data_IF_583786262815
#
_entry.id   IF_583786262815
#
_cell.length_a   1.000
_cell.length_b   1.000
_cell.length_c   1.000
_cell.angle_alpha   90.00
_cell.angle_beta   90.00
_cell.angle_gamma   90.00
#
_symmetry.space_group_name_H-M   'P 1'
#
loop_
_entity.id
_entity.type
_entity.pdbx_description
1 polymer ?
#
# COMPACT_ATOMS: atom_id res chain seq x y z
N UNK A 1 -25.66 3.41 7.62
CA UNK A 1 -26.15 2.95 6.94
C UNK A 1 -25.07 3.17 5.91
N UNK A 2 -24.01 2.15 5.44
CA UNK A 2 -23.10 2.06 4.25
C UNK A 2 -24.00 1.97 3.46
N UNK A 3 -23.95 2.50 2.34
CA UNK A 3 -24.67 2.09 0.86
C UNK A 3 -23.76 1.53 0.25
N UNK A 4 -24.02 -0.14 0.40
CA UNK A 4 -23.52 -1.12 0.00
C UNK A 4 -23.81 -1.13 -1.92
N UNK A 5 -24.33 -0.16 -2.38
CA UNK A 5 -24.73 0.04 -3.48
C UNK A 5 -23.58 -0.16 -4.97
N UNK A 6 -24.11 -1.37 -5.11
CA UNK A 6 -22.79 -1.85 -6.64
C UNK A 6 -21.28 -1.63 -6.21
N UNK A 7 -20.87 -2.21 -5.71
CA UNK A 7 -19.27 -2.45 -5.66
C UNK A 7 -19.18 -3.50 -6.88
N UNK A 8 -18.51 -3.33 -8.02
CA UNK A 8 -18.00 -3.80 -9.34
C UNK A 8 -17.31 -5.00 -8.60
N UNK A 9 -17.91 -6.18 -8.94
CA UNK A 9 -17.51 -7.85 -8.93
C UNK A 9 -15.87 -7.98 -9.56
N UNK A 10 -15.53 -7.66 -9.91
CA UNK A 10 -14.11 -7.29 -10.32
C UNK A 10 -14.04 -6.24 -10.43
N UNK A 11 -12.56 -5.90 -10.27
CA UNK A 11 -11.79 -4.48 -10.30
C UNK A 11 -9.98 -4.90 -11.15
N UNK A 12 -9.50 -4.41 -12.38
CA UNK A 12 -8.41 -4.56 -13.41
C UNK A 12 -7.59 -3.05 -13.09
N UNK A 13 -6.47 -2.89 -11.66
CA UNK A 13 -6.27 -1.73 -11.75
C UNK A 13 -4.81 -1.64 -13.50
N UNK A 14 -5.07 -2.82 -13.97
CA UNK A 14 -4.60 -2.69 -15.34
C UNK A 14 -5.30 -1.61 -16.65
N UNK A 15 -6.63 -1.08 -16.13
CA UNK A 15 -7.55 -0.71 -16.76
C UNK A 15 -7.31 0.63 -16.22
N UNK A 16 -7.54 1.76 -16.99
CA UNK A 16 -7.55 3.09 -16.53
C UNK A 16 -8.58 3.50 -16.21
N UNK A 17 -10.21 2.58 -16.94
CA UNK A 17 -11.06 3.23 -16.16
C UNK A 17 -11.80 2.48 -14.82
N UNK A 18 -10.93 1.36 -14.29
CA UNK A 18 -11.05 1.16 -12.99
C UNK A 18 -10.27 1.67 -11.93
N UNK A 19 -9.07 2.03 -12.70
CA UNK A 19 -8.56 2.68 -11.95
C UNK A 19 -8.90 4.10 -11.38
N UNK A 20 -9.70 4.80 -12.75
CA UNK A 20 -10.00 6.32 -11.96
C UNK A 20 -11.51 6.02 -11.11
N UNK A 21 -11.88 5.01 -11.77
CA UNK A 21 -13.06 4.30 -10.43
C UNK A 21 -12.46 4.73 -9.14
N UNK A 22 -11.72 3.65 -8.41
CA UNK A 22 -10.78 3.54 -7.66
C UNK A 22 -10.55 4.51 -7.06
N UNK A 23 -10.05 5.57 -7.17
CA UNK A 23 -9.56 7.01 -7.39
C UNK A 23 -10.98 7.77 -6.53
N UNK A 24 -11.82 8.23 -7.51
CA UNK A 24 -12.68 8.61 -7.17
C UNK A 24 -13.52 8.11 -6.58
N UNK A 25 -14.30 7.12 -5.53
CA UNK A 25 -14.38 6.13 -4.72
C UNK A 25 -14.02 6.76 -3.22
N UNK A 26 -12.70 7.46 -3.24
CA UNK A 26 -12.25 7.78 -2.16
C UNK A 26 -12.20 7.13 -0.85
N UNK A 27 -12.09 5.54 -0.96
CA UNK A 27 -11.94 4.20 0.01
C UNK A 27 -10.56 4.24 0.52
N UNK A 28 -10.27 3.97 1.71
CA UNK A 28 -8.90 3.64 2.01
C UNK A 28 -9.01 2.00 2.07
N UNK A 29 -9.95 1.55 2.09
CA UNK A 29 -9.98 -0.07 2.43
C UNK A 29 -9.83 -0.67 0.47
N UNK A 30 -10.17 0.08 -0.15
CA UNK A 30 -10.13 0.07 -1.85
C UNK A 30 -8.84 0.34 -2.27
N UNK A 31 -8.10 1.49 -1.88
CA UNK A 31 -6.95 1.68 -2.17
C UNK A 31 -5.70 1.17 -1.54
N UNK A 32 -5.98 0.65 -0.41
CA UNK A 32 -4.97 -0.89 0.30
C UNK A 32 -5.29 -1.65 -0.80
N UNK A 33 -5.85 -2.34 -1.23
CA UNK A 33 -5.82 -3.72 -1.81
C UNK A 33 -5.50 -3.47 -3.07
N UNK A 34 -5.99 -2.12 -3.85
CA UNK A 34 -5.37 -1.42 -5.44
C UNK A 34 -3.77 -1.55 -5.08
N UNK A 35 -3.53 -0.82 -4.11
CA UNK A 35 -2.15 -0.85 -4.27
C UNK A 35 -1.10 -2.11 -3.74
N UNK A 36 -1.79 -3.09 -3.55
CA UNK A 36 -1.08 -4.42 -3.07
C UNK A 36 -0.84 -5.41 -4.75
N UNK A 37 -2.68 -4.86 -5.44
CA UNK A 37 -2.13 -5.20 -6.93
C UNK A 37 -1.44 -4.40 -7.43
N UNK A 38 -1.12 -3.34 -7.52
CA UNK A 38 -0.10 -2.54 -8.52
C UNK A 38 1.09 -3.10 -8.36
N UNK A 39 1.40 -2.75 -6.37
CA UNK A 39 3.13 -3.16 -6.36
C UNK A 39 3.26 -4.59 -6.25
N UNK A 40 2.45 -5.74 -6.03
CA UNK A 40 2.77 -7.02 -5.80
C UNK A 40 2.65 -7.86 -7.35
N UNK A 41 1.83 -7.46 -8.34
CA UNK A 41 1.38 -7.97 -9.32
C UNK A 41 1.44 -7.29 -10.76
N UNK A 42 0.77 -6.61 -10.52
CA UNK A 42 0.53 -6.06 -12.09
C UNK A 42 1.47 -4.95 -12.80
N UNK A 43 2.37 -4.08 -11.69
CA UNK A 43 3.07 -2.82 -12.25
C UNK A 43 1.65 -1.61 -11.51
N UNK A 44 2.59 -0.77 -11.92
CA UNK A 44 1.35 0.72 -12.06
C UNK A 44 0.98 1.86 -13.05
N UNK A 45 0.99 1.11 -14.53
CA UNK A 45 0.64 1.93 -15.50
C UNK A 45 0.18 3.11 -15.40
N UNK A 46 -0.70 3.41 -14.73
CA UNK A 46 -1.83 4.60 -14.37
C UNK A 46 -1.75 5.43 -13.43
N UNK A 47 -0.48 5.15 -13.13
CA UNK A 47 0.05 6.04 -11.64
C UNK A 47 -0.75 6.22 -10.44
N UNK A 48 -1.53 5.26 -10.47
CA UNK A 48 -2.50 5.18 -9.06
C UNK A 48 -1.61 4.83 -7.67
N UNK A 49 -0.38 4.72 -7.53
CA UNK A 49 0.65 4.55 -6.45
C UNK A 49 1.13 5.61 -6.45
N UNK A 50 1.60 6.31 -6.97
CA UNK A 50 1.91 7.66 -7.48
C UNK A 50 0.83 9.14 -7.43
N UNK A 51 -0.44 8.52 -7.68
CA UNK A 51 -1.83 9.14 -7.19
C UNK A 51 -1.94 9.26 -5.52
N UNK A 52 -1.77 8.24 -4.88
CA UNK A 52 -2.42 7.52 -3.88
C UNK A 52 -1.36 7.82 -2.50
N UNK A 53 -0.02 8.18 -2.94
CA UNK A 53 0.60 8.93 -1.86
C UNK A 53 0.56 10.11 -1.26
N UNK A 54 0.13 11.51 -2.71
CA UNK A 54 -0.77 11.93 -2.15
C UNK A 54 -1.80 12.29 -1.99
N UNK A 55 -2.61 11.62 -1.57
CA UNK A 55 -3.71 11.28 -0.84
C UNK A 55 -3.83 11.56 0.87
N UNK A 56 -4.93 12.48 1.02
CA UNK A 56 -4.59 13.07 2.60
C UNK A 56 -5.34 11.69 3.70
N UNK A 57 -6.09 11.26 2.92
CA UNK A 57 -7.24 9.85 3.59
C UNK A 57 -6.23 9.06 3.28
N UNK A 58 -5.10 8.64 2.65
CA UNK A 58 -4.24 7.10 2.55
C UNK A 58 -3.91 6.79 4.02
N UNK A 59 -4.56 5.78 4.15
CA UNK A 59 -4.21 5.16 5.53
C UNK A 59 -2.79 4.52 5.81
N UNK A 60 -2.18 5.11 6.97
CA UNK A 60 -1.04 4.36 7.61
C UNK A 60 -0.35 2.94 7.16
N UNK A 61 -1.92 2.10 7.39
CA UNK A 61 -0.95 0.70 6.68
C UNK A 61 -0.63 0.47 5.20
N UNK A 62 -1.51 1.21 4.53
CA UNK A 62 -1.22 1.11 2.60
C UNK A 62 0.16 2.18 3.15
N UNK A 63 0.71 2.63 3.38
CA UNK A 63 2.12 3.66 3.55
C UNK A 63 2.90 2.68 3.64
N UNK A 64 2.51 1.90 5.01
CA UNK A 64 3.47 0.60 5.57
C UNK A 64 3.54 -0.14 4.51
N UNK A 65 2.62 -0.44 3.81
CA UNK A 65 2.49 -1.99 3.24
C UNK A 65 3.52 -1.69 1.63
N UNK A 66 3.33 -0.17 1.47
CA UNK A 66 4.16 -0.29 0.17
C UNK A 66 5.85 0.43 0.34
N UNK A 67 5.91 0.90 0.91
CA UNK A 67 7.48 1.20 1.82
C UNK A 67 7.98 -0.18 2.20
N UNK A 68 7.45 -0.86 3.39
CA UNK A 68 8.09 -2.25 3.29
C UNK A 68 7.88 -3.82 2.51
N UNK A 69 6.83 -3.54 1.59
CA UNK A 69 6.96 -4.28 0.23
C UNK A 69 7.75 -4.39 -0.48
N UNK A 70 8.76 -2.78 -1.06
CA UNK A 70 9.70 -2.58 -1.64
C UNK A 70 10.70 -2.89 -1.37
N UNK A 71 11.51 -2.53 -2.16
CA UNK A 71 13.45 -2.75 -1.72
C UNK A 71 13.38 -1.27 -0.72
N UNK A 72 12.94 -1.30 0.32
CA UNK A 72 12.77 -0.26 1.13
C UNK A 72 14.65 -0.02 2.29
N UNK A 73 15.24 -1.25 2.62
CA UNK A 73 16.42 -1.52 2.95
C UNK A 73 17.64 -0.23 1.92
N UNK A 74 17.35 -1.17 0.96
CA UNK A 74 17.99 -0.15 -0.13
C UNK A 74 17.59 0.90 -0.39
N UNK A 75 16.34 1.33 -0.46
CA UNK A 75 15.79 2.90 -0.60
C UNK A 75 16.46 3.70 0.26
N UNK A 76 16.34 3.59 1.61
CA UNK A 76 16.92 3.71 3.40
C UNK A 76 18.39 4.25 3.15
N UNK A 77 19.04 3.37 2.97
CA UNK A 77 20.36 3.25 3.33
C UNK A 77 21.21 3.92 1.76
N UNK A 78 20.14 4.36 0.48
CA UNK A 78 20.80 4.82 -0.98
C UNK A 78 21.50 3.40 -1.74
N UNK A 79 21.47 2.63 -1.58
CA UNK A 79 21.90 1.40 -2.46
C UNK A 79 21.26 1.43 -3.55
N UNK A 80 20.86 2.64 -4.34
CA UNK A 80 19.74 2.58 -5.52
C UNK A 80 19.96 1.43 -6.60
N UNK A 81 20.84 1.60 -6.94
CA UNK A 81 21.40 -0.03 -7.70
C UNK A 81 20.89 -1.32 -7.82
N UNK A 82 20.77 -1.67 -6.76
CA UNK A 82 20.44 -3.30 -6.06
C UNK A 82 19.20 -3.13 -5.85
N UNK A 83 18.18 -1.77 -5.90
CA UNK A 83 16.69 -2.14 -6.13
C UNK A 83 16.00 -2.32 -7.37
N UNK A 84 15.23 -3.87 -7.40
CA UNK A 84 14.27 -4.21 -7.63
C UNK A 84 12.81 -4.23 -7.66
N UNK A 85 11.85 -3.53 -8.26
CA UNK A 85 10.49 -3.78 -8.45
C UNK A 85 9.79 -4.61 -9.28
N UNK A 86 8.73 -4.98 -9.59
CA UNK A 86 7.88 -5.87 -10.46
C UNK A 86 7.12 -4.87 -11.45
N UNK A 87 7.08 -4.76 -12.44
CA UNK A 87 6.08 -3.86 -13.37
C UNK A 87 6.10 -2.09 -13.07
N UNK A 88 7.22 -1.66 -11.93
CA UNK A 88 7.25 -0.52 -11.58
C UNK A 88 9.25 0.12 -12.23
N UNK A 89 8.96 1.24 -12.62
CA UNK A 89 10.48 1.77 -12.49
C UNK A 89 10.92 2.37 -11.64
N UNK A 90 12.14 2.15 -11.55
CA UNK A 90 13.14 2.52 -10.66
C UNK A 90 13.01 3.85 -9.74
N UNK A 91 13.09 4.46 -11.24
CA UNK A 91 12.62 6.13 -10.42
C UNK A 91 11.38 6.31 -10.03
N UNK A 92 10.53 5.82 -10.70
CA UNK A 92 9.32 6.30 -10.00
C UNK A 92 9.01 5.46 -8.60
N UNK A 93 9.42 4.66 -8.04
CA UNK A 93 9.42 4.08 -6.86
C UNK A 93 10.60 4.48 -6.09
N UNK A 94 11.39 5.25 -6.78
CA UNK A 94 12.06 6.30 -5.96
C UNK A 94 11.28 7.16 -5.78
N UNK A 95 10.75 8.22 -6.48
CA UNK A 95 9.85 9.42 -6.32
C UNK A 95 8.60 8.86 -5.24
N UNK A 96 7.75 7.40 -5.57
CA UNK A 96 6.92 6.82 -4.42
C UNK A 96 7.32 6.99 -2.46
N UNK A 97 8.57 6.48 -2.88
CA UNK A 97 8.96 5.95 -1.50
C UNK A 97 9.72 7.16 -0.87
N UNK A 98 9.60 8.30 -1.30
CA UNK A 98 10.16 9.94 -1.43
C UNK A 98 9.35 10.53 -0.68
N UNK A 99 8.07 10.37 -1.64
CA UNK A 99 6.64 11.05 -1.18
C UNK A 99 6.51 10.53 0.50
N UNK A 100 6.43 9.14 0.29
CA UNK A 100 6.00 8.47 1.28
C UNK A 100 6.64 9.04 2.86
N UNK A 101 8.22 8.73 2.91
CA UNK A 101 8.87 9.43 3.67
C UNK A 101 8.75 10.31 4.16
N UNK A 102 8.81 11.49 2.99
CA UNK A 102 8.07 13.17 3.62
C UNK A 102 7.07 13.22 4.05
N UNK A 103 6.14 12.77 4.01
CA UNK A 103 4.95 12.75 4.51
C UNK A 103 4.89 12.61 5.88
N UNK A 104 5.67 11.33 6.20
CA UNK A 104 5.71 10.87 7.53
C UNK A 104 6.59 11.44 8.16
N UNK A 105 7.08 12.70 7.42
CA UNK A 105 7.83 13.32 8.49
C UNK A 105 7.46 14.58 9.10
N UNK A 106 6.08 14.74 7.86
CA UNK A 106 6.13 16.52 7.94
C UNK A 106 4.01 16.36 8.57
N UNK A 107 3.35 15.50 8.31
CA UNK A 107 1.66 15.99 8.33
C UNK A 107 1.09 14.43 8.98
N UNK A 108 2.01 13.17 8.65
CA UNK A 108 1.77 12.25 8.97
C UNK A 108 0.50 11.52 8.47
N UNK A 109 -0.50 10.57 8.93
CA UNK A 109 -1.48 9.73 8.30
C UNK A 109 -2.89 10.03 9.59
N UNK A 110 -3.98 10.59 8.55
CA UNK A 110 -5.29 10.93 9.41
C UNK A 110 -5.90 9.50 9.80
N UNK A 111 -5.86 8.44 9.01
CA UNK A 111 -6.17 6.95 9.44
C UNK A 111 -5.07 6.13 9.48
N UNK A 112 -5.43 5.12 11.16
CA UNK A 112 -4.70 4.29 11.04
C UNK A 112 -5.60 2.82 11.37
N UNK A 113 -6.16 2.30 10.38
CA UNK A 113 -7.27 1.56 10.79
C UNK A 113 -7.44 0.29 10.07
N UNK A 114 -6.53 0.14 9.01
CA UNK A 114 -6.42 -1.24 8.44
C UNK A 114 -5.82 -2.30 8.90
N UNK A 115 -4.41 -2.22 9.60
CA UNK A 115 -3.82 -3.11 9.43
C UNK A 115 -2.92 -3.47 9.05
N UNK A 116 -1.54 -4.79 9.32
CA UNK A 116 -0.72 -5.46 8.32
C UNK A 116 -0.68 -6.78 9.02
N UNK A 117 -0.83 -7.45 8.16
CA UNK A 117 0.26 -9.02 8.44
C UNK A 117 1.69 -8.52 9.53
N UNK A 118 1.37 -9.97 10.04
CA UNK A 118 2.53 -9.98 11.39
C UNK A 118 3.91 -10.02 10.76
N UNK A 119 3.98 -10.42 9.30
CA UNK A 119 5.46 -10.66 8.93
C UNK A 119 6.01 -9.49 8.96
N UNK A 120 5.39 -8.17 8.93
CA UNK A 120 5.69 -6.90 8.09
C UNK A 120 6.17 -5.88 9.59
N UNK A 121 5.94 -6.60 10.76
CA UNK A 121 7.00 -6.40 11.87
C UNK A 121 8.89 -6.47 11.90
N UNK A 122 8.81 -7.62 11.49
CA UNK A 122 10.17 -7.68 11.34
C UNK A 122 11.11 -7.15 10.51
N UNK A 123 10.06 -6.48 9.13
CA UNK A 123 10.72 -5.30 8.16
C UNK A 123 10.77 -4.03 8.87
N UNK A 124 9.73 -3.74 9.34
CA UNK A 124 9.55 -2.60 10.53
C UNK A 124 10.64 -2.48 11.24
N UNK A 125 10.93 -3.47 12.16
CA UNK A 125 11.45 -3.48 13.17
C UNK A 125 13.13 -3.26 12.71
N UNK A 126 13.38 -3.45 11.19
CA UNK A 126 14.51 -3.45 10.32
C UNK A 126 14.53 -1.99 10.00
N UNK A 127 13.45 -1.43 9.37
CA UNK A 127 13.90 -0.32 9.18
C UNK A 127 14.25 0.70 10.48
N UNK A 128 13.78 0.60 11.55
CA UNK A 128 13.72 1.17 12.74
C UNK A 128 15.82 1.18 12.82
N UNK A 129 16.21 0.16 13.39
CA UNK A 129 17.37 -0.47 13.28
C UNK A 129 18.79 0.57 12.32
N UNK A 130 17.64 0.55 11.14
CA UNK A 130 18.66 1.68 9.84
C UNK A 130 18.69 2.87 10.28
N UNK A 131 17.28 3.21 10.93
CA UNK A 131 17.22 4.70 11.46
C UNK A 131 18.08 4.94 12.89
N UNK A 132 18.46 4.28 13.55
CA UNK A 132 18.93 4.49 15.20
C UNK A 132 20.30 4.06 14.86
N UNK A 133 20.67 3.37 14.36
CA UNK A 133 21.74 3.12 13.80
C UNK A 133 22.87 4.32 13.19
N UNK A 134 22.10 5.01 12.41
CA UNK A 134 22.19 6.06 11.80
C UNK A 134 22.72 5.61 10.29
N UNK A 135 22.57 4.96 9.48
CA UNK A 135 22.26 3.97 8.65
C UNK A 135 22.18 4.65 7.24
N UNK A 136 21.14 5.93 7.78
CA UNK A 136 20.29 6.49 6.81
C UNK A 136 20.82 7.32 6.13
N UNK A 137 20.36 7.31 4.41
CA UNK A 137 20.85 8.09 3.32
C UNK A 137 20.74 9.63 3.90
N UNK A 138 21.34 10.85 3.83
CA UNK A 138 21.38 11.78 4.20
C UNK A 138 20.17 12.80 3.28
N UNK A 139 19.74 11.91 2.15
CA UNK A 139 18.65 12.60 0.84
C UNK A 139 17.19 11.39 1.62
N UNK A 140 17.42 11.10 2.35
CA UNK A 140 15.94 10.33 2.44
C UNK A 140 15.81 10.54 3.86
N UNK A 141 14.60 11.00 3.99
CA UNK A 141 13.51 11.52 5.42
C UNK A 141 13.08 10.34 6.06
N UNK A 142 13.41 9.87 7.40
CA UNK A 142 13.01 8.96 8.21
C UNK A 142 11.75 8.76 8.16
N UNK A 143 10.92 7.76 7.77
CA UNK A 143 9.31 7.04 8.02
C UNK A 143 8.77 6.84 9.14
N UNK A 144 9.17 7.76 10.15
CA UNK A 144 8.73 7.75 11.13
C UNK A 144 7.16 7.66 11.89
N UNK A 145 6.57 8.39 11.01
CA UNK A 145 5.12 8.18 11.39
C UNK A 145 4.98 6.99 10.81
N UNK A 146 5.44 6.41 9.93
CA UNK A 146 5.14 4.85 9.27
C UNK A 146 5.30 3.79 10.51
N UNK A 147 6.49 3.62 10.74
CA UNK A 147 7.54 2.50 11.22
C UNK A 147 7.55 2.91 12.80
N UNK A 148 7.37 4.15 13.33
CA UNK A 148 7.33 4.49 14.62
C UNK A 148 6.75 3.60 15.47
N UNK A 149 5.74 2.84 15.39
CA UNK A 149 4.46 1.87 15.71
C UNK A 149 4.11 0.72 15.50
N UNK A 150 4.18 -0.47 15.86
CA UNK A 150 3.31 -1.45 15.81
C UNK A 150 2.04 -1.25 14.77
N UNK A 151 2.06 -2.31 13.06
CA UNK A 151 0.90 -1.76 13.03
C UNK A 151 -0.50 -3.15 13.64
N UNK A 152 -1.80 -2.73 14.05
CA UNK A 152 -2.89 -3.34 13.79
C UNK A 152 -2.76 -4.87 12.97
N UNK A 153 -3.49 -5.57 13.51
CA UNK A 153 -3.44 -6.84 12.76
C UNK A 153 -4.64 -6.32 11.62
N UNK A 154 -4.42 -7.03 10.08
CA UNK A 154 -5.54 -7.05 9.07
C UNK A 154 -6.65 -6.96 9.55
N UNK A 155 -7.94 -6.18 9.20
CA UNK A 155 -9.22 -6.15 9.05
C UNK A 155 -9.76 -7.13 8.57
N UNK A 156 -10.94 -8.31 8.80
CA UNK A 156 -11.75 -8.85 8.12
C UNK A 156 -12.94 -8.79 6.92
N UNK A 157 -12.99 -7.37 7.31
CA UNK A 157 -13.99 -6.72 6.47
C UNK A 157 -13.58 -5.98 5.64
N UNK A 158 -12.87 -6.27 4.64
CA UNK A 158 -12.17 -5.57 3.44
C UNK A 158 -13.30 -6.06 2.36
N UNK A 159 -13.43 -5.00 1.62
CA UNK A 159 -14.71 -5.12 0.24
C UNK A 159 -14.28 -5.45 -0.67
N UNK A 160 -12.85 -5.68 -0.80
CA UNK A 160 -12.29 -6.39 -1.97
C UNK A 160 -11.18 -7.55 -1.63
N UNK A 161 -10.89 -8.76 -2.40
CA UNK A 161 -9.22 -9.59 -2.14
C UNK A 161 -8.66 -9.65 -3.31
N UNK A 162 -7.17 -9.70 -2.89
CA UNK A 162 -6.44 -9.36 -4.22
C UNK A 162 -6.28 -11.01 -4.82
N UNK A 163 -6.86 -11.32 -6.07
CA UNK A 163 -6.18 -12.68 -6.71
C UNK A 163 -5.57 -12.35 -8.06
N UNK A 164 -4.29 -12.33 -8.10
CA UNK A 164 -3.57 -12.38 -9.47
C UNK A 164 -3.42 -10.92 -9.87
N UNK A 165 -3.24 -9.94 -8.70
CA UNK A 165 -3.68 -8.63 -9.68
C UNK A 165 -4.98 -8.36 -9.46
N UNK A 166 -5.92 -9.52 -9.37
CA UNK A 166 -7.29 -8.50 -9.60
C UNK A 166 -7.55 -8.25 -8.76
N UNK A 167 -8.84 -7.48 -8.28
CA UNK A 167 -9.46 -7.12 -7.10
C UNK A 167 -10.68 -7.81 -7.48
N UNK A 168 -11.23 -8.62 -6.79
CA UNK A 168 -12.51 -9.51 -6.46
C UNK A 168 -13.25 -8.89 -5.28
N UNK A 169 -14.72 -8.64 -5.44
CA UNK A 169 -15.36 -8.07 -4.50
C UNK A 169 -15.90 -9.12 -3.30
N UNK A 170 -15.35 -9.14 -2.07
CA UNK A 170 -15.87 -10.40 -0.82
C UNK A 170 -17.68 -10.56 -1.29
N UNK A 171 -18.33 -9.75 -1.30
CA UNK A 171 -19.83 -10.06 -1.62
C UNK A 171 -19.91 -11.02 -2.90
N UNK A 172 -19.25 -10.54 -4.15
CA UNK A 172 -18.94 -11.59 -4.70
C UNK A 172 -18.80 -13.07 -4.51
N UNK A 173 -17.73 -13.35 -4.12
CA UNK A 173 -17.19 -14.13 -3.82
C UNK A 173 -18.16 -15.39 -2.74
N UNK A 174 -18.98 -14.41 -1.89
CA UNK A 174 -19.73 -15.20 -0.69
C UNK A 174 -21.30 -15.42 -1.48
N UNK A 175 -21.75 -15.13 -2.73
CA UNK A 175 -22.79 -15.18 -4.05
C UNK A 175 -21.94 -16.26 -4.54
N UNK A 176 -21.20 -16.52 -5.04
CA UNK A 176 -20.37 -17.09 -6.36
C UNK A 176 -20.21 -18.65 -5.33
N UNK A 177 -19.56 -18.63 -4.19
CA UNK A 177 -18.90 -20.06 -3.54
C UNK A 177 -19.18 -19.87 -2.11
N UNK A 178 -20.55 -20.01 -1.68
CA UNK A 178 -21.08 -19.59 -0.40
C UNK A 178 -20.38 -20.83 0.66
N UNK A 179 -20.08 -21.73 -0.15
CA UNK A 179 -19.23 -23.42 0.48
C UNK A 179 -17.88 -23.23 1.29
N UNK A 180 -17.57 -21.86 0.82
CA UNK A 180 -15.87 -21.64 1.62
C UNK A 180 -16.17 -20.93 2.81
N UNK A 181 -17.57 -20.40 2.88
CA UNK A 181 -17.99 -19.45 4.36
C UNK A 181 -18.32 -20.06 5.40
N UNK A 182 -18.72 -21.00 5.32
CA UNK A 182 -19.35 -22.05 6.41
C UNK A 182 -18.79 -22.60 7.67
#
# INVERSE_FOLDING_TARGET
MRQDADLPDEIDITKAADVDWVKARADPAIWHEAAIAALAYVGDEHGFLTWLVQQPQMDRATAGWILLASPFREFLTGNRASMFAMGIAIPELIEILTALCERSDRVGFLNDRLGLEHQYEEMRQTCMAIIDNGELDRRVRAPTAIVGTPFAAPREDMPYSVHDGMLISTQFFKRTLPHLFD
#
